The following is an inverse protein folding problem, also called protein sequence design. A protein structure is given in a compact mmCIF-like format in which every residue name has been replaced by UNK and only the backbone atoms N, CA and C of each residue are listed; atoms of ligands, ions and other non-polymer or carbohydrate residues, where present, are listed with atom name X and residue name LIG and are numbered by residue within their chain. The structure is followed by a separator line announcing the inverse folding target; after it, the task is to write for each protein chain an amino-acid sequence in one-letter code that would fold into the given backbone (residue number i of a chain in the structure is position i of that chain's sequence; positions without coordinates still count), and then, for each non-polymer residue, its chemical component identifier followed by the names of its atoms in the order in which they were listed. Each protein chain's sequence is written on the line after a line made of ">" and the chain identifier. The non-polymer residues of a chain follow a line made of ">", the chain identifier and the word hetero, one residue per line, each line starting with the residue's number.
data_IF_544029973449
#
_entry.id   IF_544029973449
#
_cell.length_a   1.000
_cell.length_b   1.000
_cell.length_c   1.000
_cell.angle_alpha   90.00
_cell.angle_beta   90.00
_cell.angle_gamma   90.00
#
_symmetry.space_group_name_H-M   'P 1'
#
loop_
_entity.id
_entity.type
_entity.pdbx_description
1 polymer ?
#
# COMPACT_ATOMS: atom_id res chain seq x y z
N UNK A 1 -1.96 37.57 18.42
CA UNK A 1 -1.78 39.18 16.98
C UNK A 1 -2.44 40.34 17.36
N UNK A 2 -2.15 41.49 17.76
CA UNK A 2 -2.76 42.48 18.39
C UNK A 2 -3.64 43.52 17.25
N UNK A 3 -5.20 43.94 17.97
CA UNK A 3 -5.81 45.00 17.37
C UNK A 3 -5.81 46.21 18.31
N UNK A 4 -5.45 46.89 17.73
CA UNK A 4 -6.17 48.27 18.13
C UNK A 4 -7.64 49.10 17.48
N UNK A 5 -8.20 49.36 17.78
CA UNK A 5 -9.26 50.49 17.32
C UNK A 5 -10.02 51.86 18.43
N UNK A 6 -9.59 52.85 17.78
CA UNK A 6 -10.02 54.24 18.73
C UNK A 6 -11.21 54.60 17.97
N UNK A 7 -11.84 55.11 19.04
CA UNK A 7 -13.45 55.29 18.54
C UNK A 7 -14.03 56.33 19.75
N UNK A 8 -15.35 56.87 19.46
CA UNK A 8 -16.20 57.15 20.78
C UNK A 8 -16.73 55.71 21.11
N UNK A 9 -17.24 55.94 22.62
CA UNK A 9 -17.66 55.08 22.95
C UNK A 9 -18.90 54.52 22.42
N UNK A 10 -19.67 55.21 21.63
CA UNK A 10 -20.85 54.31 20.76
C UNK A 10 -20.55 53.07 19.61
N UNK A 11 -19.45 53.88 19.01
CA UNK A 11 -18.98 53.35 17.91
C UNK A 11 -17.77 52.02 18.29
N UNK A 12 -17.15 52.33 19.43
CA UNK A 12 -16.39 50.59 19.77
C UNK A 12 -17.25 49.97 20.54
N UNK A 13 -18.42 50.24 21.08
CA UNK A 13 -19.48 48.97 21.29
C UNK A 13 -20.59 49.02 20.32
N UNK A 14 -20.09 49.75 19.49
CA UNK A 14 -21.37 48.85 18.13
C UNK A 14 -20.32 47.81 17.35
N UNK A 15 -18.96 48.10 17.43
CA UNK A 15 -17.84 47.31 16.95
C UNK A 15 -17.78 45.98 17.51
N UNK A 16 -17.57 46.07 19.19
CA UNK A 16 -17.35 45.08 20.19
C UNK A 16 -18.65 44.27 20.04
N UNK A 17 -20.07 44.37 19.23
CA UNK A 17 -21.05 43.98 19.59
C UNK A 17 -21.53 42.66 18.50
N UNK A 18 -20.46 43.16 17.38
CA UNK A 18 -19.92 42.33 16.06
C UNK A 18 -18.82 41.40 16.24
N UNK A 19 -17.87 41.84 17.67
CA UNK A 19 -17.15 40.47 17.80
C UNK A 19 -16.74 39.53 17.77
N UNK A 20 -16.27 38.79 16.53
CA UNK A 20 -15.47 37.20 16.04
C UNK A 20 -14.69 36.60 16.70
N UNK A 21 -14.60 35.98 17.02
CA UNK A 21 -12.84 34.58 17.38
C UNK A 21 -13.16 33.45 16.59
N UNK A 22 -12.03 33.22 15.87
CA UNK A 22 -11.84 32.58 14.97
C UNK A 22 -10.37 31.94 15.44
N UNK A 23 -10.34 30.56 15.69
CA UNK A 23 -9.31 29.91 16.10
C UNK A 23 -7.99 29.47 14.68
N UNK A 24 -7.21 29.57 14.87
CA UNK A 24 -6.33 28.61 13.86
C UNK A 24 -6.88 27.69 12.99
N UNK A 25 -6.42 27.65 11.91
CA UNK A 25 -6.90 26.10 11.29
C UNK A 25 -6.29 24.90 11.93
N UNK A 26 -7.25 23.91 11.86
CA UNK A 26 -6.49 22.81 12.61
C UNK A 26 -6.20 22.65 13.79
N UNK A 27 -6.18 23.71 14.86
CA UNK A 27 -5.72 24.00 15.83
C UNK A 27 -7.39 24.05 16.88
N UNK A 28 -6.95 23.08 18.08
CA UNK A 28 -7.87 22.87 19.12
C UNK A 28 -6.91 23.39 20.45
N UNK A 29 -7.74 23.76 21.48
CA UNK A 29 -7.06 24.11 22.93
C UNK A 29 -7.45 25.06 23.46
N UNK A 30 -7.00 25.41 24.55
CA UNK A 30 -7.31 26.59 25.55
C UNK A 30 -7.02 27.47 24.59
N UNK A 31 -7.23 28.58 24.81
CA UNK A 31 -6.93 30.17 24.29
C UNK A 31 -7.53 31.61 25.36
N UNK A 32 -6.50 32.44 24.62
CA UNK A 32 -6.87 34.01 25.49
C UNK A 32 -7.11 34.99 25.26
N UNK A 33 -8.19 35.64 24.88
CA UNK A 33 -8.25 36.94 24.56
C UNK A 33 -8.26 37.83 25.64
N UNK A 34 -7.09 38.51 25.61
CA UNK A 34 -6.60 39.95 26.33
C UNK A 34 -7.05 41.26 26.06
N UNK A 35 -8.17 42.01 26.90
CA UNK A 35 -8.29 43.07 26.12
C UNK A 35 -8.11 44.41 27.09
N UNK A 36 -7.32 45.18 26.86
CA UNK A 36 -6.73 46.74 27.11
C UNK A 36 -7.75 47.99 26.71
N UNK A 37 -8.39 48.34 27.60
CA UNK A 37 -9.18 49.81 27.14
C UNK A 37 -8.47 51.10 27.64
N UNK A 38 -8.14 51.66 26.93
CA UNK A 38 -7.42 53.17 27.56
C UNK A 38 -8.70 54.64 27.17
N UNK A 39 -8.76 55.35 28.31
CA UNK A 39 -9.57 56.43 28.29
C UNK A 39 -8.48 57.64 27.39
N UNK A 40 -7.49 57.76 27.04
CA UNK A 40 -6.19 58.34 26.44
C UNK A 40 -6.34 59.68 27.26
N UNK A 41 -7.00 59.83 28.59
CA UNK A 41 -7.18 61.15 29.15
C UNK A 41 -8.05 62.06 29.00
N UNK A 42 -9.17 61.51 28.39
CA UNK A 42 -10.72 62.19 27.91
C UNK A 42 -10.83 63.08 28.51
N UNK A 43 -11.04 63.64 30.45
CA UNK A 43 -11.46 64.48 31.03
C UNK A 43 -10.90 63.72 32.50
N UNK A 44 -11.22 65.08 33.24
CA UNK A 44 -10.35 65.05 34.82
C UNK A 44 -8.78 65.19 34.78
N UNK A 45 -8.53 65.15 35.28
CA UNK A 45 -6.94 65.59 36.69
C UNK A 45 -6.27 64.10 36.48
N UNK A 46 -5.16 63.64 35.64
CA UNK A 46 -4.78 62.09 35.94
C UNK A 46 -3.89 61.50 35.20
N UNK A 47 -4.32 61.92 33.72
CA UNK A 47 -3.57 61.30 32.60
C UNK A 47 -4.32 60.50 32.31
N UNK A 48 -4.12 59.54 30.95
CA UNK A 48 -5.32 58.48 30.68
C UNK A 48 -4.85 57.20 31.76
N UNK A 49 -6.34 56.68 31.85
CA UNK A 49 -6.74 55.58 32.63
C UNK A 49 -6.95 54.17 31.93
N UNK A 50 -6.46 53.29 32.35
CA UNK A 50 -6.85 51.73 31.96
C UNK A 50 -7.66 50.91 32.30
N UNK A 51 -8.04 49.79 31.94
CA UNK A 51 -9.21 48.85 32.34
C UNK A 51 -8.61 47.29 31.60
N UNK A 52 -8.33 46.29 32.13
CA UNK A 52 -7.92 45.38 31.44
C UNK A 52 -8.40 43.66 31.86
N UNK A 53 -8.78 43.12 31.07
CA UNK A 53 -9.65 41.81 31.47
C UNK A 53 -8.88 41.14 30.73
N UNK A 54 -9.11 39.57 30.58
CA UNK A 54 -8.87 38.14 29.67
C UNK A 54 -10.09 37.63 30.10
N UNK A 55 -10.45 36.42 28.73
CA UNK A 55 -11.70 35.80 28.54
C UNK A 55 -11.27 34.50 27.57
N UNK A 56 -10.99 33.39 28.71
CA UNK A 56 -10.45 32.20 28.33
C UNK A 56 -11.55 31.43 27.13
N UNK A 57 -11.15 31.06 25.93
CA UNK A 57 -11.66 30.84 25.19
C UNK A 57 -11.32 29.33 25.13
N UNK A 58 -12.38 27.98 24.93
CA UNK A 58 -11.64 26.48 24.61
C UNK A 58 -12.19 26.59 23.24
N UNK A 59 -11.46 26.35 22.22
CA UNK A 59 -11.45 25.89 20.49
C UNK A 59 -11.71 24.13 20.99
N UNK A 60 -12.38 23.58 20.39
CA UNK A 60 -13.29 22.53 20.49
C UNK A 60 -12.66 21.69 19.45
N UNK A 61 -11.89 20.21 19.10
CA UNK A 61 -11.65 19.58 17.78
C UNK A 61 -12.84 19.32 17.30
N UNK A 62 -12.90 19.30 15.63
CA UNK A 62 -12.97 18.80 14.90
C UNK A 62 -12.37 17.70 14.03
N UNK A 63 -13.04 16.65 13.89
CA UNK A 63 -11.84 15.55 12.89
C UNK A 63 -11.75 15.78 11.39
N UNK A 64 -10.80 15.91 10.93
CA UNK A 64 -9.92 15.88 9.71
C UNK A 64 -10.00 14.90 8.70
N UNK A 65 -10.31 14.96 7.43
CA UNK A 65 -9.88 13.70 6.77
C UNK A 65 -8.35 13.07 6.91
N UNK A 66 -7.97 11.90 6.68
CA UNK A 66 -6.53 11.59 6.49
C UNK A 66 -6.21 11.74 4.93
N UNK A 67 -5.28 12.54 4.99
CA UNK A 67 -4.71 13.13 3.04
C UNK A 67 -3.51 12.21 2.98
N UNK A 68 -3.77 11.80 1.69
CA UNK A 68 -2.98 11.16 0.98
C UNK A 68 -1.90 11.67 -0.30
N UNK A 69 -0.87 11.71 -0.56
CA UNK A 69 -0.15 11.61 -1.61
C UNK A 69 0.73 11.36 -2.15
N UNK A 70 0.84 11.29 -3.64
CA UNK A 70 1.67 10.32 -4.44
C UNK A 70 1.76 11.01 -5.61
N UNK A 71 3.10 10.59 -6.68
CA UNK A 71 3.67 11.63 -6.92
C UNK A 71 2.57 11.33 -8.51
N UNK A 72 2.37 10.08 -8.65
CA UNK A 72 1.36 9.43 -9.88
C UNK A 72 0.15 9.57 -10.11
N UNK A 73 -0.71 9.78 -8.84
CA UNK A 73 -1.91 10.49 -8.46
C UNK A 73 -2.29 11.11 -9.66
N UNK A 74 -1.67 12.68 -9.09
CA UNK A 74 -1.83 14.01 -10.13
C UNK A 74 -1.81 13.69 -11.72
N UNK A 75 -0.56 12.75 -11.85
CA UNK A 75 -0.53 13.24 -13.59
C UNK A 75 -1.11 11.64 -14.04
N UNK A 76 -1.95 11.27 -13.23
CA UNK A 76 -2.00 9.77 -14.02
C UNK A 76 -1.16 8.60 -15.14
N UNK A 77 0.26 8.82 -14.48
CA UNK A 77 1.38 8.38 -15.16
C UNK A 77 1.31 6.48 -14.91
N UNK A 78 1.17 5.98 -16.15
CA UNK A 78 1.38 4.25 -15.98
C UNK A 78 3.08 4.09 -15.78
N UNK A 79 2.74 3.32 -14.52
CA UNK A 79 4.43 2.61 -14.08
C UNK A 79 4.87 1.65 -14.88
N UNK A 80 5.83 1.70 -15.36
CA UNK A 80 6.20 0.28 -16.46
C UNK A 80 7.31 -0.46 -15.23
N UNK A 81 6.77 -1.84 -15.32
CA UNK A 81 7.52 -3.07 -14.75
C UNK A 81 8.17 -3.77 -15.70
N UNK A 82 9.66 -4.67 -15.40
CA UNK A 82 9.10 -5.52 -16.48
C UNK A 82 8.75 -6.49 -15.61
N UNK A 83 8.38 -8.06 -15.65
CA UNK A 83 7.90 -9.08 -14.99
C UNK A 83 9.44 -9.70 -14.55
N UNK A 84 9.25 -10.79 -13.88
CA UNK A 84 10.36 -11.23 -12.82
C UNK A 84 11.53 -10.31 -12.38
N UNK A 85 10.96 -8.98 -12.40
CA UNK A 85 12.31 -7.52 -11.65
C UNK A 85 11.21 -7.41 -11.01
N UNK A 86 11.94 -6.75 -9.65
CA UNK A 86 10.98 -6.20 -8.30
C UNK A 86 11.68 -4.55 -8.86
N UNK A 87 10.13 -3.80 -8.80
CA UNK A 87 10.32 -2.27 -8.72
C UNK A 87 9.86 -1.69 -7.50
N UNK A 88 10.40 -0.46 -7.51
CA UNK A 88 10.25 0.54 -6.29
C UNK A 88 8.65 0.98 -6.52
N UNK A 89 7.76 0.88 -5.47
CA UNK A 89 6.44 1.91 -5.70
C UNK A 89 6.60 3.10 -5.62
N UNK A 90 5.56 4.10 -6.41
CA UNK A 90 6.14 5.50 -5.95
C UNK A 90 6.19 5.96 -4.58
N UNK A 91 6.91 6.93 -3.94
CA UNK A 91 6.64 7.10 -2.87
C UNK A 91 5.45 7.49 -2.50
N UNK A 92 4.18 6.89 -1.44
CA UNK A 92 3.35 7.25 -0.96
C UNK A 92 3.21 8.16 -0.09
N UNK A 93 2.93 9.28 0.38
CA UNK A 93 3.06 9.81 1.79
C UNK A 93 1.54 9.84 2.29
N UNK A 94 0.85 9.27 3.76
CA UNK A 94 0.16 10.42 4.07
C UNK A 94 0.31 11.32 4.98
N UNK A 95 -0.99 11.98 5.70
CA UNK A 95 -0.86 13.08 6.40
C UNK A 95 -2.04 13.32 7.10
N UNK A 96 -2.51 13.28 8.47
CA UNK A 96 -3.07 13.84 9.14
C UNK A 96 -3.42 15.11 9.88
N UNK A 97 -4.44 16.42 9.48
CA UNK A 97 -4.33 17.69 10.10
C UNK A 97 -4.22 17.38 11.73
N UNK A 98 -5.20 16.37 12.22
CA UNK A 98 -5.02 16.28 13.62
C UNK A 98 -3.91 16.13 14.28
N UNK A 99 -3.45 14.90 13.74
CA UNK A 99 -1.71 14.14 14.49
C UNK A 99 -0.76 15.42 13.96
N UNK A 100 -0.67 16.22 12.97
CA UNK A 100 0.03 16.89 13.11
C UNK A 100 -0.15 18.23 14.19
N UNK A 101 -1.27 18.52 14.68
CA UNK A 101 -1.45 19.68 15.48
C UNK A 101 -1.20 18.91 16.71
N UNK A 102 -1.52 18.06 17.01
CA UNK A 102 -1.25 16.81 18.26
C UNK A 102 -0.84 15.60 18.00
N UNK A 103 0.53 15.60 18.19
CA UNK A 103 1.02 14.41 17.92
C UNK A 103 0.98 13.23 19.40
N UNK A 104 0.97 14.08 20.45
CA UNK A 104 0.82 13.29 21.83
C UNK A 104 -0.51 13.78 22.30
N UNK A 105 -1.34 12.66 21.12
CA UNK A 105 -3.14 12.48 22.25
C UNK A 105 -3.06 12.65 23.42
N UNK A 106 -3.57 13.67 23.63
CA UNK A 106 -3.68 14.62 25.31
C UNK A 106 -5.28 15.02 25.32
N UNK A 107 -5.96 14.35 24.51
CA UNK A 107 -7.75 14.68 25.09
C UNK A 107 -8.48 13.55 25.76
N UNK A 108 -8.94 13.24 26.48
CA UNK A 108 -9.67 12.17 27.26
C UNK A 108 -11.50 12.56 26.47
N UNK A 109 -11.37 12.54 25.16
CA UNK A 109 -12.81 12.52 24.79
C UNK A 109 -12.59 10.60 23.59
N UNK A 110 -13.47 9.77 24.53
CA UNK A 110 -13.43 7.97 23.76
C UNK A 110 -12.30 7.46 24.30
N UNK A 111 -12.12 6.83 25.75
CA UNK A 111 -11.38 5.59 26.03
C UNK A 111 -10.19 5.35 25.88
N UNK A 112 -9.23 6.14 24.65
CA UNK A 112 -7.72 5.94 24.44
C UNK A 112 -7.24 6.60 25.89
N UNK A 113 -5.93 5.96 26.19
CA UNK A 113 -4.95 6.33 27.31
C UNK A 113 -4.23 7.41 26.46
N UNK A 114 -3.79 8.58 27.64
CA UNK A 114 -2.89 9.61 27.16
C UNK A 114 -1.60 8.78 27.22
N UNK A 115 -1.25 9.24 25.65
CA UNK A 115 0.10 8.91 25.35
C UNK A 115 -0.07 7.32 24.07
N UNK A 116 -1.19 7.14 24.05
CA UNK A 116 -1.31 6.04 22.78
C UNK A 116 -1.15 6.99 21.59
N UNK A 117 -0.21 6.54 21.16
CA UNK A 117 -0.28 6.83 19.06
C UNK A 117 -2.19 6.28 18.77
N UNK A 118 -2.46 7.81 18.02
CA UNK A 118 -3.34 6.51 16.50
C UNK A 118 -2.89 5.85 15.71
N UNK A 119 -3.90 4.85 15.49
CA UNK A 119 -3.99 3.77 14.92
C UNK A 119 -4.43 4.11 13.50
N UNK A 120 -4.05 3.50 12.47
CA UNK A 120 -4.37 3.32 11.09
C UNK A 120 -4.17 2.09 10.35
N UNK A 121 -5.19 2.07 9.37
CA UNK A 121 -5.25 0.88 8.82
C UNK A 121 -4.76 1.01 7.15
N UNK A 122 -3.66 0.74 6.57
CA UNK A 122 -3.32 0.49 5.82
C UNK A 122 -3.99 -0.71 4.88
N UNK A 123 -4.54 -0.70 3.63
CA UNK A 123 -4.47 -1.66 3.14
C UNK A 123 -4.20 -1.68 1.53
N UNK A 124 -3.50 -2.53 0.81
CA UNK A 124 -3.29 -2.46 -0.52
C UNK A 124 -3.53 -3.76 -1.73
N UNK A 125 -4.21 -3.55 -2.73
CA UNK A 125 -4.24 -4.62 -3.25
C UNK A 125 -4.07 -4.53 -4.64
N UNK A 126 -3.54 -5.65 -5.64
CA UNK A 126 -2.87 -5.63 -6.85
C UNK A 126 -3.97 -6.92 -7.50
N UNK A 127 -4.07 -7.37 -8.58
CA UNK A 127 -4.33 -7.93 -9.66
C UNK A 127 -3.89 -8.62 -10.29
N UNK A 128 -2.63 -8.11 -10.67
CA UNK A 128 -1.09 -8.72 -11.63
C UNK A 128 0.51 -8.80 -10.73
N UNK A 129 0.29 -8.51 -9.56
CA UNK A 129 1.41 -8.49 -9.00
C UNK A 129 1.23 -8.45 -7.72
N UNK A 130 2.37 -8.29 -6.93
CA UNK A 130 2.48 -8.30 -5.37
C UNK A 130 3.59 -7.32 -4.58
N UNK A 131 3.05 -6.69 -3.60
CA UNK A 131 4.00 -5.95 -2.82
C UNK A 131 4.90 -6.45 -1.48
N UNK A 132 5.39 -5.85 -1.71
CA UNK A 132 6.26 -5.86 0.12
C UNK A 132 6.61 -4.72 0.46
N UNK A 133 6.48 -4.39 1.72
CA UNK A 133 6.74 -3.34 2.66
C UNK A 133 8.35 -2.90 3.36
N UNK A 134 8.72 -2.39 3.29
CA UNK A 134 9.71 -1.92 4.49
C UNK A 134 9.66 -2.95 5.65
N UNK A 135 10.96 -3.14 6.33
CA UNK A 135 10.52 -3.89 7.41
C UNK A 135 10.73 -2.46 8.35
N UNK A 136 9.48 -2.36 9.05
CA UNK A 136 9.29 -1.37 10.20
C UNK A 136 8.58 -1.83 11.27
N UNK A 137 9.56 -1.20 12.29
CA UNK A 137 8.42 -1.59 13.74
C UNK A 137 7.36 -0.88 13.67
N UNK A 138 6.16 -0.94 15.04
CA UNK A 138 5.30 -0.59 15.03
C UNK A 138 4.18 -1.12 14.52
N UNK A 139 4.37 -1.87 13.07
CA UNK A 139 3.20 -2.21 12.41
C UNK A 139 2.89 -4.15 12.50
N UNK A 140 1.66 -3.76 12.66
CA UNK A 140 0.67 -5.29 12.83
C UNK A 140 0.15 -5.85 11.72
N UNK A 141 0.36 -6.66 10.89
CA UNK A 141 0.05 -7.81 9.83
C UNK A 141 -1.18 -8.67 9.68
N UNK A 142 -1.81 -7.96 8.96
CA UNK A 142 -3.51 -9.02 8.60
C UNK A 142 -3.29 -9.69 7.28
N UNK A 143 -3.21 -11.32 7.09
CA UNK A 143 -2.96 -11.91 6.05
C UNK A 143 -3.84 -13.01 6.20
N UNK A 144 -4.56 -12.95 4.45
CA UNK A 144 -5.84 -13.93 4.54
C UNK A 144 -5.23 -15.35 4.95
N UNK A 145 -6.35 -16.15 5.16
CA UNK A 145 -5.84 -17.47 5.08
C UNK A 145 -4.99 -18.59 4.03
N UNK A 146 -3.94 -18.86 3.99
CA UNK A 146 -2.99 -19.66 2.86
C UNK A 146 -4.15 -20.74 2.27
N UNK A 147 -5.10 -21.07 2.65
CA UNK A 147 -6.11 -21.85 2.32
C UNK A 147 -6.69 -21.31 1.09
N UNK A 148 -7.02 -20.53 1.18
CA UNK A 148 -7.65 -19.44 0.40
C UNK A 148 -6.81 -18.87 -0.61
N UNK A 149 -5.86 -18.28 -0.30
CA UNK A 149 -5.09 -18.09 -1.51
C UNK A 149 -4.57 -19.32 -2.69
N UNK A 150 -4.09 -20.50 -1.91
CA UNK A 150 -4.40 -21.93 -2.95
C UNK A 150 -5.41 -22.31 -3.33
N UNK A 151 -6.55 -22.00 -2.74
CA UNK A 151 -7.70 -22.44 -3.85
C UNK A 151 -7.98 -21.36 -4.86
N UNK A 152 -7.17 -20.06 -4.54
CA UNK A 152 -7.80 -19.21 -5.57
C UNK A 152 -6.58 -19.03 -6.80
N UNK A 153 -5.63 -19.51 -6.55
CA UNK A 153 -4.48 -20.17 -7.24
C UNK A 153 -4.99 -20.98 -8.61
N UNK A 154 -5.57 -21.88 -7.99
CA UNK A 154 -5.95 -23.44 -8.81
C UNK A 154 -7.44 -22.28 -9.79
N UNK A 155 -7.64 -21.75 -10.06
CA UNK A 155 -8.54 -20.98 -10.63
C UNK A 155 -7.61 -20.25 -11.83
N UNK A 156 -6.45 -20.28 -11.82
CA UNK A 156 -5.49 -19.96 -12.49
C UNK A 156 -4.78 -20.92 -13.26
N UNK A 157 -5.06 -21.27 -14.46
CA UNK A 157 -4.68 -22.53 -14.94
C UNK A 157 -2.98 -22.97 -15.13
N UNK A 158 -2.49 -21.90 -14.79
CA UNK A 158 -1.07 -22.03 -15.36
C UNK A 158 -0.14 -22.06 -13.63
N UNK A 159 -0.75 -22.24 -12.47
CA UNK A 159 0.08 -22.31 -11.27
C UNK A 159 0.58 -23.88 -10.81
N UNK A 160 1.36 -24.47 -10.72
CA UNK A 160 1.83 -25.65 -10.26
C UNK A 160 0.93 -26.33 -8.77
N UNK A 161 0.31 -26.87 -9.31
CA UNK A 161 -0.23 -27.91 -7.99
C UNK A 161 0.83 -28.31 -7.23
N UNK A 162 1.64 -27.92 -6.23
CA UNK A 162 3.16 -28.46 -5.63
C UNK A 162 2.95 -27.35 -4.51
N UNK A 163 3.00 -27.93 -3.12
CA UNK A 163 2.64 -27.25 -1.83
C UNK A 163 4.23 -26.76 -0.92
N UNK A 164 5.21 -26.59 -2.33
CA UNK A 164 6.29 -25.65 -2.13
C UNK A 164 6.61 -24.53 -2.91
N UNK A 165 6.02 -23.39 -2.25
CA UNK A 165 6.54 -22.10 -2.21
C UNK A 165 7.84 -21.71 -1.26
N UNK A 166 8.70 -21.55 -1.19
CA UNK A 166 9.50 -21.23 -0.88
C UNK A 166 9.16 -19.56 0.09
N UNK A 167 8.25 -19.68 0.92
CA UNK A 167 7.65 -18.67 1.45
C UNK A 167 6.89 -19.27 2.98
N UNK A 168 7.83 -19.82 3.96
CA UNK A 168 7.22 -20.82 4.15
C UNK A 168 5.24 -20.65 5.46
N UNK A 169 4.72 -21.56 5.07
CA UNK A 169 3.48 -22.27 5.88
C UNK A 169 3.79 -21.77 7.37
N UNK A 170 2.76 -20.48 7.56
CA UNK A 170 2.00 -20.73 8.79
C UNK A 170 0.13 -21.40 9.33
N UNK A 171 0.41 -22.90 9.52
CA UNK A 171 -0.33 -23.78 9.89
C UNK A 171 -1.15 -22.90 10.95
N UNK A 172 -2.81 -22.57 10.20
CA UNK A 172 -3.86 -22.22 11.13
C UNK A 172 -4.54 -21.52 12.32
N UNK A 173 -5.26 -20.64 11.52
CA UNK A 173 -6.25 -19.43 12.62
C UNK A 173 -6.61 -18.73 12.40
N UNK A 174 -7.48 -17.93 12.69
CA UNK A 174 -8.30 -16.72 12.39
C UNK A 174 -7.36 -15.45 13.49
N UNK A 175 -6.35 -15.88 13.43
CA UNK A 175 -5.60 -14.96 14.35
C UNK A 175 -4.70 -13.46 13.88
N UNK A 176 -5.03 -12.66 14.21
CA UNK A 176 -3.94 -11.28 14.16
C UNK A 176 -2.39 -11.85 15.29
N UNK A 177 -2.14 -11.61 14.14
CA UNK A 177 -0.24 -11.65 14.78
C UNK A 177 0.65 -10.32 14.47
N UNK A 178 1.57 -10.03 15.59
CA UNK A 178 2.12 -9.00 15.86
C UNK A 178 3.54 -9.65 16.08
N UNK A 179 4.43 -8.63 15.25
CA UNK A 179 5.87 -9.11 15.32
C UNK A 179 6.77 -9.52 14.05
N UNK A 180 7.58 -9.04 13.20
CA UNK A 180 8.64 -9.43 12.24
C UNK A 180 7.97 -10.98 11.77
N UNK A 181 7.54 -11.25 10.61
CA UNK A 181 7.31 -12.38 9.79
C UNK A 181 8.85 -11.67 9.02
N UNK A 182 9.29 -13.07 8.13
CA UNK A 182 10.43 -13.02 7.43
C UNK A 182 9.35 -12.16 5.57
N UNK A 183 9.59 -10.90 5.66
CA UNK A 183 9.36 -9.92 4.60
C UNK A 183 8.62 -10.99 3.39
N UNK A 184 7.36 -10.81 3.67
CA UNK A 184 6.51 -12.07 2.12
C UNK A 184 5.90 -10.78 1.40
N UNK A 185 6.08 -11.28 -0.06
CA UNK A 185 4.92 -10.40 -1.46
C UNK A 185 3.70 -10.78 -0.93
N UNK A 186 2.90 -9.98 -1.26
CA UNK A 186 1.80 -9.96 -0.86
C UNK A 186 0.43 -9.18 -2.09
N UNK A 187 -0.61 -9.94 -2.83
CA UNK A 187 -1.21 -9.15 -3.14
C UNK A 187 -2.83 -8.62 -3.02
N UNK A 188 -2.65 -9.12 -1.52
CA UNK A 188 -3.64 -8.23 -0.78
C UNK A 188 -3.23 -7.98 0.52
N UNK A 189 -2.17 -7.08 0.94
CA UNK A 189 -1.93 -6.84 2.24
C UNK A 189 -2.96 -5.45 2.91
N UNK A 190 -2.85 -6.19 4.42
CA UNK A 190 -3.60 -5.36 5.62
C UNK A 190 -2.83 -5.02 6.88
N UNK A 191 -2.13 -3.77 7.08
CA UNK A 191 -1.44 -3.37 8.00
C UNK A 191 -1.84 -2.21 9.16
N UNK A 192 -1.64 -2.20 10.30
CA UNK A 192 -1.95 -1.73 10.98
C UNK A 192 -1.07 -1.07 11.91
N UNK A 193 -0.62 0.47 12.30
CA UNK A 193 -0.29 0.72 12.99
C UNK A 193 0.08 2.29 12.90
N UNK A 194 1.14 3.71 13.98
CA UNK A 194 0.89 4.95 13.59
C UNK A 194 0.96 5.49 12.12
N UNK A 195 1.20 6.62 11.78
CA UNK A 195 1.00 6.77 10.45
C UNK A 195 2.49 7.56 10.18
N UNK A 196 3.61 7.62 10.83
CA UNK A 196 4.93 7.75 10.80
C UNK A 196 5.29 6.47 10.33
N UNK A 197 5.04 5.18 10.85
CA UNK A 197 5.44 3.77 10.67
C UNK A 197 4.84 3.33 9.19
N UNK A 198 3.66 3.50 8.84
CA UNK A 198 3.13 3.62 7.57
C UNK A 198 3.83 3.95 6.26
N UNK A 199 4.08 5.42 6.68
CA UNK A 199 4.91 5.83 5.68
C UNK A 199 6.18 5.65 5.65
N UNK A 200 6.91 5.24 6.82
CA UNK A 200 8.41 4.48 6.36
C UNK A 200 8.31 3.25 6.10
N UNK A 201 7.41 2.58 6.19
CA UNK A 201 6.97 1.33 5.23
C UNK A 201 6.71 1.53 3.87
N UNK A 202 6.15 2.50 3.73
CA UNK A 202 6.16 2.81 2.01
C UNK A 202 7.39 3.27 1.61
N UNK A 203 7.83 4.05 2.16
CA UNK A 203 9.10 4.75 1.25
C UNK A 203 10.08 3.95 0.66
N UNK A 204 10.20 2.21 0.79
CA UNK A 204 10.80 1.69 0.25
C UNK A 204 10.20 0.39 -0.33
N UNK A 205 8.89 0.68 -0.34
CA UNK A 205 8.05 -0.48 -0.91
C UNK A 205 8.12 -1.25 -2.46
N UNK A 206 8.27 -2.23 -2.18
CA UNK A 206 8.23 -3.10 -3.18
C UNK A 206 7.08 -3.62 -4.02
N UNK A 207 7.16 -3.38 -5.37
CA UNK A 207 5.98 -4.22 -6.52
C UNK A 207 7.02 -5.07 -7.32
N UNK A 208 5.99 -6.61 -7.36
CA UNK A 208 6.63 -7.79 -7.96
C UNK A 208 5.89 -8.08 -8.67
N UNK A 209 5.71 -7.97 -10.44
CA UNK A 209 4.77 -9.03 -11.25
C UNK A 209 4.74 -10.21 -10.33
N UNK A 210 3.40 -10.50 -11.11
CA UNK A 210 3.41 -12.44 -10.97
C UNK A 210 4.62 -12.51 -12.38
N UNK A 211 4.97 -13.94 -11.60
CA UNK A 211 5.85 -15.26 -13.05
C UNK A 211 4.89 -15.06 -14.03
N UNK A 212 5.74 -14.39 -15.79
CA UNK A 212 5.38 -14.63 -16.79
C UNK A 212 4.39 -14.18 -17.39
N UNK A 213 3.62 -13.10 -16.31
CA UNK A 213 2.37 -11.71 -16.87
C UNK A 213 2.96 -11.09 -17.59
N UNK A 214 2.07 -10.91 -18.58
CA UNK A 214 2.41 -9.54 -19.83
C UNK A 214 0.85 -8.89 -19.38
N UNK A 215 0.92 -7.76 -19.44
CA UNK A 215 -0.39 -6.48 -19.20
C UNK A 215 -0.30 -6.30 -20.50
N UNK A 216 0.51 -6.46 -21.81
CA UNK A 216 1.00 -4.94 -22.96
C UNK A 216 -0.36 -6.57 -23.76
N UNK A 217 0.15 -7.51 -24.14
CA UNK A 217 -0.39 -8.63 -24.50
C UNK A 217 -2.02 -9.13 -24.39
N UNK A 218 -1.95 -8.71 -22.92
CA UNK A 218 -3.59 -9.25 -22.16
C UNK A 218 -4.51 -7.93 -22.39
N UNK A 219 -3.74 -6.56 -22.68
CA UNK A 219 -4.57 -5.35 -22.81
C UNK A 219 -4.93 -4.75 -21.58
N UNK A 220 -4.76 -5.33 -20.11
CA UNK A 220 -4.74 -4.98 -18.48
C UNK A 220 -3.67 -4.45 -17.90
N UNK A 221 -3.93 -3.65 -17.85
CA UNK A 221 -3.01 -3.23 -16.77
C UNK A 221 -3.30 -3.33 -15.29
N UNK A 222 -2.14 -3.49 -14.58
CA UNK A 222 -2.09 -4.07 -13.07
C UNK A 222 -2.99 -2.20 -12.21
N UNK A 223 -4.17 -2.77 -11.69
CA UNK A 223 -4.52 -1.55 -10.99
C UNK A 223 -4.26 -2.03 -9.35
N UNK A 224 -2.66 -1.44 -8.80
CA UNK A 224 -3.00 -1.38 -7.29
C UNK A 224 -3.14 -0.07 -6.98
N UNK A 225 -4.34 -0.63 -5.67
CA UNK A 225 -5.13 0.06 -4.87
C UNK A 225 -4.49 0.02 -4.15
N UNK A 226 -4.18 1.36 -3.16
CA UNK A 226 -3.69 1.39 -1.43
C UNK A 226 -5.07 2.60 -1.17
N UNK A 227 -5.42 2.44 -0.26
CA UNK A 227 -6.22 2.72 1.06
C UNK A 227 -5.56 3.27 2.00
N UNK A 228 -6.01 4.19 2.92
CA UNK A 228 -5.43 3.94 4.26
C UNK A 228 -6.78 4.70 5.29
N UNK A 229 -7.31 4.14 5.99
CA UNK A 229 -8.35 4.64 7.21
C UNK A 229 -7.66 5.04 8.64
N UNK A 230 -8.28 5.94 9.07
CA UNK A 230 -7.85 5.90 10.37
C UNK A 230 -8.94 4.92 11.50
N UNK A 231 -8.51 4.39 12.34
CA UNK A 231 -9.40 3.69 13.51
C UNK A 231 -9.70 3.82 14.35
N UNK A 232 -9.44 5.01 14.79
CA UNK A 232 -9.70 5.64 16.12
C UNK A 232 -10.37 6.73 16.22
N UNK A 233 -10.75 7.51 15.18
CA UNK A 233 -11.53 8.45 15.10
C UNK A 233 -11.48 9.30 15.72
N UNK A 234 -10.30 9.79 16.38
CA UNK A 234 -10.28 10.52 18.06
C UNK A 234 -10.44 11.43 18.08
N UNK A 235 -11.02 12.57 16.96
CA UNK A 235 -10.91 13.73 16.83
C UNK A 235 -12.75 14.44 16.70
N UNK A 236 -13.39 13.68 16.45
CA UNK A 236 -15.02 14.11 16.29
C UNK A 236 -15.56 13.17 15.93
N UNK A 237 -17.22 13.12 16.66
CA UNK A 237 -17.84 12.14 16.87
C UNK A 237 -18.35 11.84 15.16
N UNK A 238 -18.55 10.95 14.66
CA UNK A 238 -18.47 10.63 12.93
C UNK A 238 -18.01 9.35 13.19
N UNK A 239 -17.72 7.95 13.77
CA UNK A 239 -17.13 6.67 13.38
C UNK A 239 -17.95 6.84 11.93
N UNK A 240 -16.78 6.91 10.83
CA UNK A 240 -16.95 7.06 9.36
C UNK A 240 -15.82 7.29 8.48
N UNK A 241 -14.42 6.56 8.20
CA UNK A 241 -14.14 6.49 7.51
C UNK A 241 -13.40 8.06 6.30
N UNK A 242 -13.01 8.43 6.87
CA UNK A 242 -12.46 9.25 6.00
C UNK A 242 -10.91 8.08 5.34
N UNK A 243 -11.52 7.83 4.16
CA UNK A 243 -10.76 6.56 3.87
C UNK A 243 -10.16 7.21 2.27
N UNK A 244 -9.03 7.51 2.65
CA UNK A 244 -7.96 8.37 1.53
C UNK A 244 -7.90 7.05 0.43
N UNK A 245 -7.95 7.08 -0.65
CA UNK A 245 -8.36 5.97 -1.64
C UNK A 245 -7.14 6.34 -3.04
N UNK A 246 -5.91 5.36 -3.41
CA UNK A 246 -5.58 5.50 -4.80
C UNK A 246 -5.17 4.47 -5.56
N UNK A 247 -5.10 4.79 -6.43
CA UNK A 247 -4.79 3.58 -7.29
C UNK A 247 -3.92 4.28 -8.80
N UNK A 248 -2.59 3.34 -8.46
CA UNK A 248 -1.88 3.42 -9.66
C UNK A 248 -1.68 1.89 -10.67
N UNK A 249 -1.36 2.79 -11.87
CA UNK A 249 -1.58 1.58 -12.99
C UNK A 249 -0.34 1.23 -13.13
N UNK A 250 -0.04 0.10 -13.44
CA UNK A 250 1.03 -0.98 -14.09
C UNK A 250 1.57 -1.64 -15.48
N UNK A 251 1.83 -0.66 -16.16
CA UNK A 251 2.22 -2.08 -17.14
C UNK A 251 3.38 -2.42 -17.41
N UNK A 252 2.98 -3.92 -16.87
CA UNK A 252 4.24 -5.08 -16.93
C UNK A 252 4.83 -5.47 -18.15
N UNK A 253 5.95 -5.26 -18.89
CA UNK A 253 6.48 -5.76 -20.07
C UNK A 253 6.77 -7.41 -20.01
N UNK A 254 6.41 -8.03 -20.70
CA UNK A 254 7.18 -9.21 -21.19
C UNK A 254 8.55 -9.55 -21.12
N UNK A 255 9.64 -10.55 -20.59
CA UNK A 255 10.64 -10.72 -20.61
C UNK A 255 10.59 -12.34 -21.59
N UNK A 256 11.70 -12.25 -22.51
CA UNK A 256 11.78 -13.64 -23.06
C UNK A 256 12.32 -14.32 -22.19
N UNK A 257 11.71 -15.51 -21.97
CA UNK A 257 12.02 -16.91 -20.82
C UNK A 257 12.29 -17.97 -21.98
N UNK A 258 13.02 -18.75 -21.34
CA UNK A 258 13.50 -19.84 -22.49
C UNK A 258 12.67 -21.09 -22.21
N UNK A 259 12.00 -21.90 -23.64
CA UNK A 259 11.09 -22.97 -24.05
C UNK A 259 11.28 -23.94 -23.01
N UNK A 260 11.03 -24.97 -22.64
CA UNK A 260 11.27 -25.80 -21.41
C UNK A 260 10.31 -27.25 -22.53
N UNK A 261 11.43 -28.20 -22.81
CA UNK A 261 11.22 -29.46 -23.18
C UNK A 261 10.62 -30.38 -22.07
N UNK A 262 9.87 -31.33 -22.39
CA UNK A 262 9.89 -32.26 -22.01
C UNK A 262 10.14 -33.91 -22.57
N UNK A 263 10.49 -34.52 -22.02
CA UNK A 263 10.83 -36.03 -22.59
C UNK A 263 10.27 -37.14 -21.81
N UNK A 264 10.13 -38.15 -21.93
CA UNK A 264 9.68 -39.53 -21.23
C UNK A 264 10.79 -40.08 -20.34
N UNK A 265 10.58 -40.24 -19.14
CA UNK A 265 11.72 -40.40 -17.84
C UNK A 265 12.05 -39.55 -17.43
N UNK A 266 12.12 -38.25 -17.14
CA UNK A 266 12.62 -37.01 -16.41
C UNK A 266 12.72 -37.08 -15.05
N UNK A 267 13.39 -36.93 -14.54
CA UNK A 267 13.79 -36.42 -12.98
C UNK A 267 14.38 -35.36 -13.25
N UNK A 268 13.41 -34.62 -11.82
CA UNK A 268 13.99 -33.12 -11.35
C UNK A 268 14.56 -32.90 -10.47
N UNK A 269 15.40 -31.97 -10.47
CA UNK A 269 16.17 -31.27 -9.11
C UNK A 269 14.83 -31.11 -8.65
N UNK A 270 15.06 -31.18 -6.72
CA UNK A 270 14.51 -30.84 -6.03
C UNK A 270 14.54 -29.16 -5.89
N UNK A 271 13.58 -28.25 -6.54
CA UNK A 271 14.25 -26.36 -5.93
C UNK A 271 14.87 -26.05 -7.05
N UNK A 272 15.32 -26.34 -8.19
CA UNK A 272 15.78 -25.74 -9.57
C UNK A 272 15.07 -25.39 -10.43
N UNK A 273 14.08 -24.24 -10.86
CA UNK A 273 13.57 -23.70 -11.80
C UNK A 273 14.31 -23.80 -12.92
N UNK A 274 13.41 -24.42 -14.25
CA UNK A 274 14.12 -24.63 -15.04
C UNK A 274 14.16 -22.95 -15.70
N UNK A 275 14.35 -22.33 -16.63
CA UNK A 275 14.54 -21.07 -17.41
C UNK A 275 13.46 -20.53 -17.87
N UNK A 276 12.32 -20.94 -17.56
CA UNK A 276 10.78 -20.08 -17.85
C UNK A 276 10.61 -19.87 -16.29
N UNK A 277 11.35 -20.25 -15.19
CA UNK A 277 10.63 -20.04 -13.79
C UNK A 277 9.61 -20.61 -13.50
N UNK A 278 8.76 -21.50 -13.63
CA UNK A 278 7.87 -22.57 -13.57
C UNK A 278 8.40 -23.47 -13.83
N UNK A 279 9.09 -24.21 -14.59
CA UNK A 279 9.49 -26.06 -14.26
C UNK A 279 10.49 -26.10 -13.20
N UNK A 280 10.11 -27.33 -13.13
CA UNK A 280 11.57 -27.59 -12.39
C UNK A 280 12.86 -27.79 -13.21
N UNK A 281 13.75 -27.53 -13.29
CA UNK A 281 14.99 -28.23 -13.76
C UNK A 281 15.19 -29.98 -13.94
N UNK A 282 16.04 -30.26 -15.22
CA UNK A 282 15.82 -31.91 -15.45
C UNK A 282 17.12 -32.22 -14.66
N UNK A 283 17.11 -32.69 -13.90
CA UNK A 283 18.37 -33.73 -13.56
C UNK A 283 18.75 -35.16 -14.17
N UNK A 284 18.23 -35.29 -14.96
CA UNK A 284 18.48 -36.50 -15.73
C UNK A 284 16.99 -37.14 -16.02
N UNK A 285 17.28 -37.01 -18.24
CA UNK A 285 16.34 -38.32 -18.75
C UNK A 285 16.32 -39.58 -18.38
N UNK A 286 16.27 -40.69 -17.04
CA UNK A 286 16.32 -41.87 -17.38
C UNK A 286 15.51 -42.55 -18.92
N UNK A 287 16.51 -43.27 -19.11
CA UNK A 287 15.59 -44.42 -20.49
C UNK A 287 14.38 -44.73 -19.71
N UNK A 288 13.01 -44.31 -20.19
CA UNK A 288 11.39 -44.58 -19.21
C UNK A 288 11.22 -45.99 -19.72
N UNK A 289 12.43 -47.29 -19.55
CA UNK A 289 12.11 -48.32 -20.29
C UNK A 289 12.04 -48.66 -21.56
N UNK A 290 12.13 -47.50 -22.35
CA UNK A 290 11.83 -47.48 -23.91
C UNK A 290 13.16 -48.61 -24.36
N UNK A 291 12.48 -49.91 -25.24
CA UNK A 291 12.95 -50.53 -25.84
C UNK A 291 12.67 -50.87 -26.79
N UNK A 292 13.05 -50.65 -28.30
CA UNK A 292 12.06 -51.53 -29.49
C UNK A 292 13.21 -52.25 -30.39
N UNK A 293 12.23 -53.65 -30.93
CA UNK A 293 13.25 -54.66 -31.30
C UNK A 293 13.90 -53.83 -32.67
N UNK A 294 15.17 -54.54 -33.36
CA UNK A 294 15.44 -53.97 -35.00
C UNK A 294 14.63 -54.07 -35.99
N UNK A 295 14.65 -52.94 -36.99
CA UNK A 295 13.70 -52.61 -37.66
C UNK A 295 11.97 -52.61 -37.62
N UNK A 296 11.63 -52.54 -36.11
CA UNK A 296 10.46 -52.06 -35.63
C UNK A 296 10.50 -50.56 -35.10
N UNK A 297 9.43 -49.91 -35.39
CA UNK A 297 9.07 -48.45 -35.35
C UNK A 297 8.77 -48.24 -33.42
N UNK A 298 9.52 -47.23 -33.02
CA UNK A 298 9.43 -46.81 -31.55
C UNK A 298 8.26 -45.59 -31.56
N UNK A 299 7.07 -45.68 -31.07
CA UNK A 299 6.80 -44.76 -30.39
C UNK A 299 7.28 -43.92 -29.08
N UNK A 300 7.74 -43.19 -28.90
CA UNK A 300 7.85 -42.08 -27.94
C UNK A 300 6.50 -41.26 -27.47
N UNK A 301 6.29 -41.48 -26.73
CA UNK A 301 4.84 -41.18 -26.51
C UNK A 301 5.14 -39.90 -24.94
N UNK A 302 4.86 -38.68 -25.08
CA UNK A 302 5.09 -37.68 -24.44
C UNK A 302 6.03 -36.49 -24.33
N UNK A 303 6.96 -36.85 -25.39
CA UNK A 303 7.67 -35.80 -25.97
C UNK A 303 6.95 -34.49 -26.59
N UNK A 304 7.37 -33.27 -25.63
CA UNK A 304 6.54 -32.25 -25.32
C UNK A 304 7.49 -31.09 -25.29
N UNK A 305 7.38 -29.39 -26.16
CA UNK A 305 8.09 -28.32 -25.58
C UNK A 305 6.49 -27.32 -25.60
N UNK A 306 6.95 -26.81 -24.28
CA UNK A 306 6.39 -25.19 -23.96
C UNK A 306 7.34 -24.23 -24.25
N UNK A 307 6.35 -22.99 -24.50
CA UNK A 307 7.16 -21.80 -24.77
C UNK A 307 5.90 -20.71 -23.98
N UNK A 308 6.62 -20.24 -22.76
CA UNK A 308 5.32 -19.33 -22.60
C UNK A 308 4.61 -17.55 -22.97
N UNK A 309 5.96 -17.05 -23.45
CA UNK A 309 6.18 -16.07 -24.44
C UNK A 309 5.31 -16.34 -25.77
N UNK A 310 5.78 -17.48 -26.14
CA UNK A 310 5.10 -17.78 -27.36
C UNK A 310 3.80 -17.56 -28.07
N UNK A 311 2.63 -17.71 -27.39
CA UNK A 311 1.10 -17.19 -26.96
C UNK A 311 0.72 -15.74 -26.72
N UNK A 312 1.84 -14.71 -26.41
CA UNK A 312 1.82 -13.42 -26.25
C UNK A 312 1.68 -12.35 -26.78
N UNK A 313 2.52 -12.29 -28.07
CA UNK A 313 3.13 -11.96 -29.56
C UNK A 313 1.41 -10.99 -30.14
N UNK A 314 1.22 -10.04 -29.87
CA UNK A 314 0.09 -9.08 -30.68
C UNK A 314 0.27 -9.04 -31.66
N UNK A 315 1.41 -9.03 -32.16
CA UNK A 315 1.99 -8.71 -33.50
C UNK A 315 1.99 -9.99 -35.00
N UNK A 316 0.74 -10.87 -34.82
CA UNK A 316 0.21 -11.60 -36.25
C UNK A 316 1.11 -12.40 -36.64
N UNK A 317 2.73 -12.99 -36.10
CA UNK A 317 3.33 -13.96 -36.48
C UNK A 317 3.55 -14.68 -35.09
N UNK A 318 2.64 -15.76 -35.08
CA UNK A 318 3.00 -16.84 -34.36
C UNK A 318 4.24 -17.43 -33.98
N UNK A 319 4.98 -16.87 -32.78
CA UNK A 319 6.10 -17.63 -32.43
C UNK A 319 6.62 -18.82 -33.07
N UNK A 320 7.85 -19.14 -33.63
CA UNK A 320 8.37 -20.33 -34.07
C UNK A 320 9.38 -20.60 -33.42
N UNK A 321 9.48 -22.07 -32.88
CA UNK A 321 10.38 -22.83 -32.46
C UNK A 321 11.17 -23.68 -33.27
N UNK A 322 11.95 -23.87 -32.95
CA UNK A 322 13.25 -24.87 -33.60
C UNK A 322 13.41 -25.89 -32.93
N UNK A 323 13.01 -27.85 -33.27
CA UNK A 323 13.72 -28.49 -32.23
C UNK A 323 14.59 -29.55 -33.51
N UNK A 324 15.80 -29.57 -32.69
CA UNK A 324 16.47 -30.36 -33.61
C UNK A 324 16.34 -31.61 -33.13
N UNK A 325 16.63 -32.52 -33.75
CA UNK A 325 16.67 -34.20 -33.51
C UNK A 325 17.88 -34.63 -34.15
N UNK A 326 18.37 -35.68 -33.70
CA UNK A 326 19.87 -36.54 -33.79
C UNK A 326 19.35 -37.84 -33.36
N UNK A 327 19.78 -38.21 -33.73
CA UNK A 327 19.75 -40.25 -33.31
C UNK A 327 21.30 -40.71 -34.00
N UNK A 328 22.01 -40.90 -33.02
CA UNK A 328 23.24 -42.02 -33.50
C UNK A 328 23.61 -43.06 -33.78
#
# INVERSE_FOLDING_TARGET
>A
KELVAEGSLPALNAALAGLTYQGGPDWYGNDEVAFLVDDQGFSGSGGGQTDAQTLPITVTPVADPVEMECSTWETGEVLQATEDTKMLLPTITFSDPDVQAHPSHTFAQTGLEEGTPSLYQLTITSELGKVRLASTANLTFWVPDPDDETARLKGLSHLPTGSNFPGADPRGGSARRSGSPPQLWWRYLEATGPLEALNAALASALYWPDLNVNSVSAGALDAVTVSVVDLDGSMGAGAGAAAAEGVFRVRIEAVNDAPVLTVPGERYRASVAAGDGLSLAVASAAAAGLSVEEDAPLAIPGVAVRDVDLEEGGGGHAGQLTVELAAE
#
